data_IF_801296380635
#
_entry.id   IF_801296380635
#
_cell.length_a   1.000
_cell.length_b   1.000
_cell.length_c   1.000
_cell.angle_alpha   90.00
_cell.angle_beta   90.00
_cell.angle_gamma   90.00
#
_symmetry.space_group_name_H-M   'P 1'
#
loop_
_entity.id
_entity.type
_entity.pdbx_description
1 polymer ?
#
# COMPACT_ATOMS: atom_id res chain seq x y z
N UNK A 1 -17.81 26.08 16.43
CA UNK A 1 -17.30 25.61 15.03
C UNK A 1 -16.57 26.38 14.26
N UNK A 2 -14.85 25.57 14.63
CA UNK A 2 -14.46 26.56 13.84
C UNK A 2 -14.61 26.79 12.19
N UNK A 3 -13.48 27.72 11.09
CA UNK A 3 -14.04 27.88 10.01
C UNK A 3 -12.61 27.31 9.30
N UNK A 4 -12.20 26.18 8.64
CA UNK A 4 -11.00 25.97 7.73
C UNK A 4 -11.25 25.98 6.23
N UNK A 5 -10.41 26.18 6.28
CA UNK A 5 -9.58 26.49 4.21
C UNK A 5 -9.26 24.78 3.77
N UNK A 6 -9.98 24.57 2.82
CA UNK A 6 -9.33 23.24 2.56
C UNK A 6 -8.99 24.03 0.76
N UNK A 7 -7.57 23.40 0.32
CA UNK A 7 -7.13 23.77 -0.97
C UNK A 7 -6.94 22.22 -1.82
N UNK A 8 -7.87 21.83 -2.65
CA UNK A 8 -8.16 20.54 -2.49
C UNK A 8 -8.02 20.69 -4.62
N UNK A 9 -6.81 19.75 -4.76
CA UNK A 9 -6.89 19.76 -6.37
C UNK A 9 -7.81 19.03 -6.62
N UNK A 10 -8.24 19.96 -8.58
CA UNK A 10 -9.37 20.16 -8.86
C UNK A 10 -8.76 19.62 -10.07
N UNK A 11 -9.34 18.50 -11.17
CA UNK A 11 -8.95 18.24 -12.81
C UNK A 11 -8.69 16.70 -12.77
N UNK A 12 -8.04 16.46 -14.27
CA UNK A 12 -7.97 15.00 -14.67
C UNK A 12 -6.27 14.99 -15.29
N UNK A 13 -6.68 13.55 -15.96
CA UNK A 13 -4.97 13.16 -16.73
C UNK A 13 -4.07 14.58 -17.87
N UNK A 14 -5.21 15.61 -18.18
CA UNK A 14 -5.33 16.44 -19.23
C UNK A 14 -4.43 17.82 -18.08
N UNK A 15 -4.66 17.90 -16.79
CA UNK A 15 -3.92 18.84 -15.87
C UNK A 15 -5.03 19.24 -14.75
N UNK A 16 -4.79 19.80 -14.03
CA UNK A 16 -5.65 20.35 -12.75
C UNK A 16 -5.33 21.86 -12.14
N UNK A 17 -6.14 22.27 -11.16
CA UNK A 17 -5.93 23.49 -10.74
C UNK A 17 -5.95 23.39 -9.23
N UNK A 18 -5.02 23.58 -8.08
CA UNK A 18 -6.13 23.91 -6.64
C UNK A 18 -7.33 25.06 -6.93
N UNK A 19 -8.22 24.47 -5.85
CA UNK A 19 -9.24 25.05 -5.71
C UNK A 19 -9.35 25.31 -4.07
N UNK A 20 -10.01 26.55 -3.77
CA UNK A 20 -9.94 26.81 -2.24
C UNK A 20 -11.43 26.69 -1.92
N UNK A 21 -11.81 26.14 -0.88
CA UNK A 21 -13.27 25.73 -0.32
C UNK A 21 -13.66 26.32 1.23
N UNK A 22 -14.08 26.32 1.75
CA UNK A 22 -14.43 26.60 3.48
C UNK A 22 -15.29 25.37 3.20
N UNK A 23 -14.70 24.98 4.96
CA UNK A 23 -15.55 24.08 5.77
C UNK A 23 -16.03 24.27 7.26
N UNK A 24 -17.14 24.14 8.13
CA UNK A 24 -17.15 24.17 8.95
C UNK A 24 -16.50 22.59 10.01
N UNK A 25 -15.28 23.14 10.80
CA UNK A 25 -14.69 21.93 12.12
C UNK A 25 -15.54 21.94 12.91
N UNK A 26 -15.94 20.79 13.31
CA UNK A 26 -16.24 20.60 14.37
C UNK A 26 -15.29 19.43 15.07
N UNK A 27 -15.52 19.10 17.05
CA UNK A 27 -15.04 17.98 17.86
C UNK A 27 -15.26 16.55 16.79
N UNK A 28 -14.14 16.00 16.83
CA UNK A 28 -14.36 14.36 15.88
C UNK A 28 -14.62 14.20 14.57
N UNK A 29 -14.56 15.50 13.52
CA UNK A 29 -14.32 15.30 12.30
C UNK A 29 -13.09 15.14 12.25
N UNK A 30 -13.03 13.98 10.59
CA UNK A 30 -12.44 13.69 10.21
C UNK A 30 -12.04 14.89 8.66
N UNK A 31 -11.40 14.37 8.06
CA UNK A 31 -10.88 14.76 6.31
C UNK A 31 -12.02 14.61 5.81
N UNK A 32 -12.33 13.33 5.44
CA UNK A 32 -13.71 12.93 4.53
C UNK A 32 -14.78 13.72 5.07
N UNK A 33 -15.13 13.85 6.42
CA UNK A 33 -16.51 15.00 6.46
C UNK A 33 -16.54 15.97 6.10
N UNK A 34 -15.24 16.52 6.16
CA UNK A 34 -14.98 18.22 5.31
C UNK A 34 -15.25 17.76 3.82
N UNK A 35 -14.50 17.13 3.15
CA UNK A 35 -14.66 17.05 1.98
C UNK A 35 -16.38 16.69 1.35
N UNK A 36 -17.17 15.50 2.36
CA UNK A 36 -18.41 15.51 1.89
C UNK A 36 -19.45 16.82 2.22
N UNK A 37 -18.97 17.38 3.46
CA UNK A 37 -19.55 19.14 3.68
C UNK A 37 -19.55 19.81 1.94
N UNK A 38 -18.13 20.18 1.70
CA UNK A 38 -17.68 20.80 0.69
C UNK A 38 -18.74 20.51 -1.07
N UNK A 39 -18.39 18.96 -0.54
CA UNK A 39 -19.20 18.40 -2.31
C UNK A 39 -21.34 18.78 -1.83
N UNK A 40 -21.41 18.67 -0.76
CA UNK A 40 -22.61 18.98 -0.75
C UNK A 40 -22.82 20.43 -0.78
N UNK A 41 -22.25 21.62 -0.18
CA UNK A 41 -22.20 22.60 -0.17
C UNK A 41 -22.12 23.68 -1.30
N UNK A 42 -20.58 23.45 -1.85
CA UNK A 42 -20.22 24.35 -2.91
C UNK A 42 -19.40 23.80 -4.33
N UNK A 43 -19.15 22.14 -4.32
CA UNK A 43 -18.66 21.44 -5.26
C UNK A 43 -19.14 19.75 -5.23
N UNK A 44 -20.30 20.35 -5.83
CA UNK A 44 -21.72 18.99 -5.66
C UNK A 44 -20.54 17.62 -6.77
N UNK A 45 -19.90 18.37 -7.48
CA UNK A 45 -19.24 17.22 -8.76
C UNK A 45 -18.12 17.07 -8.74
N UNK A 46 -17.06 17.27 -7.28
CA UNK A 46 -15.87 17.43 -6.57
C UNK A 46 -15.58 15.26 -6.57
N UNK A 47 -14.74 14.86 -7.61
CA UNK A 47 -14.78 13.32 -7.28
C UNK A 47 -13.89 13.20 -5.59
N UNK A 48 -14.53 12.05 -5.47
CA UNK A 48 -14.04 11.80 -4.40
C UNK A 48 -14.43 10.33 -3.88
N UNK A 49 -13.53 8.97 -3.92
CA UNK A 49 -13.72 7.60 -3.64
C UNK A 49 -13.91 7.79 -1.84
N UNK A 50 -15.18 7.10 -1.38
CA UNK A 50 -15.32 6.04 -0.42
C UNK A 50 -15.97 5.37 -0.36
N UNK A 51 -16.24 4.30 0.67
CA UNK A 51 -16.83 3.20 1.15
C UNK A 51 -17.31 3.26 2.99
N UNK A 52 -16.26 2.62 3.65
CA UNK A 52 -16.53 2.09 4.82
C UNK A 52 -16.95 3.20 6.09
N UNK A 53 -15.94 4.12 6.04
CA UNK A 53 -15.83 5.34 6.64
C UNK A 53 -14.82 5.27 7.91
N UNK A 54 -14.09 3.79 8.29
CA UNK A 54 -14.24 3.08 9.34
C UNK A 54 -12.53 2.68 8.98
N UNK A 55 -11.49 2.87 8.14
CA UNK A 55 -10.58 2.82 7.98
C UNK A 55 -9.98 1.55 7.33
N UNK A 56 -10.71 0.36 6.65
CA UNK A 56 -10.98 -0.96 6.43
C UNK A 56 -11.38 -1.62 4.93
N UNK A 57 -11.80 -0.30 3.58
CA UNK A 57 -11.56 -0.41 2.92
C UNK A 57 -10.73 0.18 2.21
N UNK A 58 -10.11 1.17 2.52
CA UNK A 58 -8.97 1.85 1.46
C UNK A 58 -8.80 2.88 0.68
N UNK A 59 -10.28 2.88 -0.09
CA UNK A 59 -11.31 3.80 -1.29
C UNK A 59 -10.52 5.36 -0.97
N UNK A 60 -10.84 5.54 0.67
CA UNK A 60 -10.72 7.44 0.27
C UNK A 60 -9.10 7.78 0.66
N UNK A 61 -8.16 6.78 0.00
CA UNK A 61 -6.84 7.28 0.11
C UNK A 61 -6.72 8.36 -0.43
N UNK A 62 -6.07 9.12 -0.09
CA UNK A 62 -5.52 10.75 -1.03
C UNK A 62 -3.76 11.26 0.00
N UNK A 63 -3.68 12.10 -0.48
CA UNK A 63 -2.79 13.05 0.18
C UNK A 63 -3.26 13.85 0.45
N UNK A 64 -2.56 14.27 2.13
CA UNK A 64 -3.20 15.67 2.95
C UNK A 64 -1.92 16.24 3.87
N UNK A 65 -1.95 17.12 3.40
CA UNK A 65 -0.73 17.96 3.34
C UNK A 65 0.76 17.14 2.86
N UNK A 66 0.76 17.03 1.55
CA UNK A 66 1.79 16.02 1.23
C UNK A 66 1.74 14.89 2.01
N UNK A 67 1.17 14.41 2.98
CA UNK A 67 1.72 12.45 3.18
C UNK A 67 0.06 12.24 2.59
N UNK A 68 0.51 10.62 2.21
CA UNK A 68 -0.46 10.05 2.06
C UNK A 68 -1.49 9.09 3.55
N UNK A 69 -2.65 9.73 3.41
CA UNK A 69 -3.65 8.99 3.99
C UNK A 69 -4.97 8.49 4.00
N UNK A 70 -5.52 7.97 4.84
CA UNK A 70 -6.89 7.76 4.45
C UNK A 70 -7.63 8.49 5.12
N UNK A 71 -8.37 9.88 4.15
CA UNK A 71 -8.86 10.59 4.66
C UNK A 71 -10.15 10.52 6.24
N UNK A 72 -10.55 9.58 5.98
CA UNK A 72 -11.60 8.93 7.06
C UNK A 72 -10.65 8.48 7.91
N UNK A 73 -9.81 8.43 8.25
CA UNK A 73 -9.12 8.32 9.55
C UNK A 73 -7.86 9.67 10.22
N UNK A 74 -7.75 10.69 9.36
CA UNK A 74 -6.76 12.03 9.45
C UNK A 74 -8.18 12.77 10.07
N UNK A 75 -8.12 12.91 11.75
CA UNK A 75 -8.67 13.67 12.01
C UNK A 75 -8.29 15.10 12.52
N UNK A 76 -9.36 15.98 12.03
CA UNK A 76 -9.25 17.37 12.12
C UNK A 76 -8.52 18.02 13.14
N UNK A 77 -8.72 17.57 14.44
CA UNK A 77 -7.49 17.77 15.60
C UNK A 77 -6.29 17.54 15.08
N UNK A 78 -5.88 16.71 14.53
CA UNK A 78 -4.40 16.36 14.07
C UNK A 78 -3.58 17.48 13.21
N UNK A 79 -4.23 18.24 12.79
CA UNK A 79 -4.08 19.26 11.29
C UNK A 79 -4.19 20.94 12.36
N UNK A 80 -3.34 21.28 11.83
CA UNK A 80 -2.98 22.77 11.80
C UNK A 80 -3.59 23.86 11.26
N UNK A 81 -4.77 23.97 11.58
CA UNK A 81 -6.17 24.78 10.61
C UNK A 81 -5.85 26.06 10.31
N UNK A 82 -4.72 26.80 10.85
CA UNK A 82 -3.96 28.31 10.88
C UNK A 82 -3.38 27.89 9.35
N UNK A 83 -3.51 26.93 8.83
CA UNK A 83 -2.95 26.83 7.81
C UNK A 83 -3.95 26.02 6.41
N UNK A 84 -4.36 26.62 5.46
CA UNK A 84 -5.01 25.52 4.48
C UNK A 84 -4.64 24.26 4.37
N UNK A 85 -5.72 23.60 4.40
CA UNK A 85 -5.76 21.98 4.42
C UNK A 85 -5.34 21.23 3.07
N UNK A 86 -4.27 20.80 2.40
CA UNK A 86 -4.35 20.74 0.71
C UNK A 86 -4.68 19.17 0.58
N UNK A 87 -5.15 19.18 0.04
CA UNK A 87 -5.73 17.89 -0.54
C UNK A 87 -5.55 17.21 -1.80
N UNK A 88 -4.67 16.29 -1.91
CA UNK A 88 -4.38 16.24 -3.69
C UNK A 88 -4.86 14.23 -3.60
N UNK A 89 -4.84 13.95 -5.05
CA UNK A 89 -4.85 12.78 -5.67
C UNK A 89 -3.77 12.02 -5.32
N UNK A 90 -3.70 11.10 -5.17
CA UNK A 90 -2.42 9.74 -5.04
C UNK A 90 -1.19 10.20 -6.49
N UNK A 91 -0.05 10.65 -5.95
CA UNK A 91 0.79 11.25 -7.00
C UNK A 91 1.35 10.40 -8.02
N UNK A 92 1.56 8.98 -7.39
CA UNK A 92 2.36 7.90 -7.71
C UNK A 92 1.39 6.85 -9.52
N UNK A 93 -0.27 7.38 -9.36
CA UNK A 93 -1.40 6.83 -9.89
C UNK A 93 -1.82 8.03 -10.73
N UNK A 94 -1.88 7.80 -12.08
CA UNK A 94 -2.60 8.88 -13.26
C UNK A 94 -3.93 8.92 -11.76
N UNK A 95 -4.34 10.47 -12.25
CA UNK A 95 -5.49 10.99 -11.90
C UNK A 95 -6.64 10.67 -12.90
N UNK A 96 -7.71 10.29 -12.54
CA UNK A 96 -8.90 9.95 -13.54
C UNK A 96 -9.88 11.33 -13.28
N UNK A 97 -10.35 11.71 -12.10
CA UNK A 97 -10.65 13.37 -12.27
C UNK A 97 -10.35 13.38 -10.52
N UNK A 98 -10.12 14.76 -10.17
CA UNK A 98 -9.95 15.15 -8.82
C UNK A 98 -9.33 14.17 -7.78
N UNK A 99 -9.77 13.66 -6.79
CA UNK A 99 -9.07 12.68 -5.64
C UNK A 99 -9.53 12.00 -6.18
N UNK A 100 -9.80 11.08 -7.29
CA UNK A 100 -9.69 9.55 -7.60
C UNK A 100 -9.17 9.31 -8.47
N UNK A 101 -7.79 8.23 -8.06
CA UNK A 101 -6.91 7.85 -9.66
C UNK A 101 -6.67 6.57 -9.64
N UNK A 102 -6.02 5.94 -11.08
CA UNK A 102 -6.61 4.71 -11.75
C UNK A 102 -5.15 3.45 -10.50
N UNK A 103 -5.79 2.90 -10.37
CA UNK A 103 -5.08 2.23 -9.19
C UNK A 103 -4.84 0.68 -9.88
N UNK A 104 -5.38 0.95 -11.05
CA UNK A 104 -5.53 -0.89 -11.95
C UNK A 104 -4.23 -1.19 -12.07
N UNK A 105 -3.29 -0.49 -12.00
CA UNK A 105 -1.50 -1.04 -12.27
C UNK A 105 -1.96 -1.88 -10.84
N UNK A 106 -2.20 -1.91 -9.82
CA UNK A 106 -1.70 -2.77 -8.75
C UNK A 106 -2.60 -4.46 -8.66
N UNK A 107 -3.47 -4.02 -9.80
CA UNK A 107 -4.63 -5.62 -9.74
C UNK A 107 -3.95 -6.11 -10.91
N UNK A 108 -3.40 -5.47 -11.70
CA UNK A 108 -2.62 -6.30 -13.30
C UNK A 108 -1.25 -6.85 -12.42
N UNK A 109 -0.21 -6.06 -11.44
CA UNK A 109 0.17 -7.05 -10.54
C UNK A 109 0.04 -8.20 -9.98
N UNK A 110 -0.74 -7.70 -9.36
CA UNK A 110 -1.16 -9.28 -7.92
C UNK A 110 -1.67 -9.76 -9.10
N UNK A 111 -2.60 -10.45 -10.10
CA UNK A 111 -2.70 -11.21 -11.13
C UNK A 111 -1.39 -12.33 -11.73
N UNK A 112 -0.20 -11.44 -11.62
CA UNK A 112 0.92 -11.96 -11.84
C UNK A 112 1.89 -12.94 -10.81
N UNK A 113 1.37 -12.61 -9.48
CA UNK A 113 2.07 -13.24 -8.45
C UNK A 113 0.85 -14.67 -8.37
N UNK A 114 2.37 -15.72 -8.19
CA UNK A 114 1.88 -17.26 -8.38
C UNK A 114 1.03 -17.38 -7.03
N UNK A 115 -0.03 -18.41 -7.23
CA UNK A 115 -1.00 -18.18 -5.98
C UNK A 115 -0.60 -19.43 -5.12
N UNK A 116 -1.31 -19.32 -4.25
CA UNK A 116 -0.85 -20.36 -2.97
C UNK A 116 -1.15 -21.84 -3.35
N UNK A 117 0.07 -22.84 -3.19
CA UNK A 117 0.01 -24.16 -3.89
C UNK A 117 0.12 -25.12 -2.49
N UNK A 118 -0.63 -25.43 -2.05
CA UNK A 118 -0.80 -26.24 -0.59
C UNK A 118 0.23 -27.67 -0.31
N UNK A 119 0.91 -27.63 0.33
CA UNK A 119 1.80 -28.57 1.00
C UNK A 119 1.07 -30.23 0.84
N UNK A 120 1.17 -31.59 0.33
CA UNK A 120 0.26 -32.88 1.54
C UNK A 120 -0.10 -32.14 2.62
N UNK A 121 -1.88 -32.83 2.97
CA UNK A 121 -1.70 -32.58 4.27
C UNK A 121 -0.82 -33.58 5.37
N UNK A 122 -1.13 -33.50 6.46
CA UNK A 122 0.21 -34.28 7.34
C UNK A 122 -0.72 -35.48 8.06
N UNK A 123 -2.06 -35.20 8.23
CA UNK A 123 -2.84 -36.27 8.75
C UNK A 123 -3.89 -37.37 7.30
N UNK A 124 -4.19 -37.76 7.78
CA UNK A 124 -5.04 -39.11 7.16
C UNK A 124 -6.62 -38.19 6.71
N UNK A 125 -6.96 -37.18 8.12
CA UNK A 125 -8.26 -36.59 7.87
C UNK A 125 -7.93 -35.25 6.95
N UNK A 126 -7.07 -35.41 6.48
CA UNK A 126 -6.61 -34.01 5.34
C UNK A 126 -6.16 -32.39 6.23
N UNK A 127 -6.27 -32.78 7.27
CA UNK A 127 -5.48 -31.47 8.10
C UNK A 127 -4.06 -31.17 8.10
N UNK A 128 -3.61 -30.08 7.82
CA UNK A 128 -2.31 -29.38 8.73
C UNK A 128 -1.92 -29.10 10.00
N UNK A 129 -0.60 -29.59 10.24
CA UNK A 129 -0.15 -28.97 11.51
C UNK A 129 0.30 -27.37 11.13
N UNK A 130 0.36 -26.43 12.33
CA UNK A 130 1.19 -25.14 11.92
C UNK A 130 2.06 -25.20 13.58
N UNK A 131 3.22 -24.83 13.17
CA UNK A 131 3.42 -24.13 14.81
C UNK A 131 3.39 -22.86 14.58
N UNK A 132 3.16 -22.29 16.33
CA UNK A 132 2.59 -20.85 16.33
C UNK A 132 3.77 -19.98 15.86
N UNK A 133 4.96 -20.10 15.81
CA UNK A 133 5.68 -19.45 15.42
C UNK A 133 5.92 -19.06 13.65
N UNK A 134 5.33 -20.22 12.90
CA UNK A 134 4.98 -19.94 11.91
C UNK A 134 3.85 -19.12 11.48
N UNK A 135 2.56 -19.21 12.22
CA UNK A 135 1.59 -18.42 12.21
C UNK A 135 1.47 -16.49 12.47
N UNK A 136 3.05 -16.67 13.11
CA UNK A 136 2.90 -15.61 13.99
C UNK A 136 3.54 -14.56 12.77
N UNK A 137 4.60 -15.10 12.19
CA UNK A 137 5.47 -14.75 11.20
C UNK A 137 4.81 -14.43 10.18
N UNK A 138 3.68 -14.87 9.30
CA UNK A 138 2.85 -14.39 8.48
C UNK A 138 1.49 -13.66 8.40
N UNK A 139 1.21 -13.61 10.18
CA UNK A 139 -0.28 -12.86 9.91
C UNK A 139 -0.15 -11.40 10.51
N UNK A 140 0.71 -10.83 10.21
CA UNK A 140 0.63 -9.44 10.26
C UNK A 140 0.83 -9.26 8.75
N UNK A 141 0.63 -9.76 7.66
CA UNK A 141 0.56 -9.35 6.63
C UNK A 141 -1.17 -9.55 5.99
N UNK A 142 -2.04 -10.06 6.69
CA UNK A 142 -3.57 -10.41 6.33
C UNK A 142 -3.92 -8.79 6.87
N UNK A 143 -3.73 -8.42 7.80
CA UNK A 143 -3.91 -6.55 7.61
C UNK A 143 -3.97 -5.94 6.50
N UNK A 144 -3.51 -6.28 5.97
CA UNK A 144 -2.87 -5.50 4.33
C UNK A 144 -4.55 -4.99 3.42
N UNK A 145 -5.10 -4.04 4.19
CA UNK A 145 -6.66 -3.53 3.45
C UNK A 145 -6.37 -3.26 1.69
N UNK A 146 -5.04 -3.17 0.98
CA UNK A 146 -5.20 -2.11 -0.06
C UNK A 146 -5.37 -1.23 -0.12
N UNK A 147 -5.14 -0.51 0.73
CA UNK A 147 -5.54 1.19 0.65
C UNK A 147 -4.20 2.16 -0.52
N UNK A 148 -2.88 0.83 -0.34
CA UNK A 148 -2.35 1.53 -2.08
C UNK A 148 -1.31 2.82 -1.37
N UNK A 149 -1.62 3.12 -0.01
CA UNK A 149 -0.36 4.31 0.59
C UNK A 149 1.05 4.35 0.48
N UNK A 150 1.05 3.36 0.86
CA UNK A 150 2.53 2.24 0.69
C UNK A 150 3.24 2.38 -0.79
N UNK A 151 2.11 1.88 -1.40
CA UNK A 151 2.93 2.04 -3.00
C UNK A 151 2.89 3.92 -3.15
N UNK A 152 1.80 4.79 -2.82
CA UNK A 152 1.93 6.43 -3.31
C UNK A 152 3.13 7.01 -2.45
N UNK A 153 3.60 6.34 -1.53
CA UNK A 153 4.80 7.29 -0.83
C UNK A 153 6.10 6.73 -1.51
N UNK A 154 6.04 5.77 -2.03
CA UNK A 154 7.65 4.70 -2.90
C UNK A 154 7.87 5.86 -3.92
N UNK A 155 9.29 6.24 -3.04
CA UNK A 155 10.07 7.46 -4.32
C UNK A 155 10.42 6.47 -5.87
N UNK A 156 10.30 5.05 -5.59
CA UNK A 156 10.62 4.22 -6.94
C UNK A 156 9.64 4.52 -8.03
N UNK A 157 8.17 3.98 -7.20
CA UNK A 157 7.22 3.92 -8.01
C UNK A 157 6.49 6.16 -7.97
N UNK A 158 6.73 6.99 -7.61
CA UNK A 158 6.43 8.08 -7.07
C UNK A 158 7.14 9.10 -7.76
N UNK A 159 8.28 9.20 -7.79
CA UNK A 159 9.61 9.96 -8.39
C UNK A 159 9.86 10.05 -9.48
N UNK A 160 10.36 8.08 -9.82
CA UNK A 160 11.10 7.07 -10.41
C UNK A 160 10.53 6.34 -11.94
N UNK A 161 9.12 6.67 -11.28
CA UNK A 161 8.09 6.28 -12.72
C UNK A 161 8.27 4.36 -12.61
N UNK A 162 9.10 3.88 -11.89
CA UNK A 162 9.13 2.74 -12.36
C UNK A 162 8.00 1.65 -12.23
N UNK A 163 7.07 1.84 -12.53
CA UNK A 163 5.71 0.86 -12.82
C UNK A 163 6.13 -0.76 -13.46
N UNK A 164 6.62 -0.39 -14.80
CA UNK A 164 6.95 -1.71 -15.39
C UNK A 164 8.38 -2.85 -14.79
N UNK A 165 9.16 -2.46 -14.21
CA UNK A 165 10.14 -2.63 -13.64
C UNK A 165 10.06 -2.74 -11.97
N UNK A 166 9.47 -2.65 -11.43
CA UNK A 166 8.80 -2.71 -9.42
C UNK A 166 7.29 -2.44 -9.30
N UNK A 167 7.53 -3.92 -9.00
CA UNK A 167 5.70 -4.68 -8.15
C UNK A 167 5.62 -3.41 -7.06
N UNK A 168 6.35 -2.84 -6.00
CA UNK A 168 6.46 -2.49 -5.06
C UNK A 168 5.66 -2.55 -3.70
N UNK A 169 5.94 -2.06 -2.80
CA UNK A 169 5.55 -2.65 -1.47
C UNK A 169 4.73 -3.09 -1.15
N UNK A 170 2.87 -2.84 -1.22
CA UNK A 170 1.87 -3.79 -1.38
C UNK A 170 2.12 -5.21 -1.81
N UNK A 171 3.38 -5.34 -3.09
CA UNK A 171 3.46 -6.54 -3.87
C UNK A 171 4.27 -7.67 -2.73
N UNK A 172 5.12 -6.99 -2.25
CA UNK A 172 5.94 -7.85 -1.58
C UNK A 172 5.30 -8.10 -0.36
N UNK A 173 4.59 -7.21 0.24
CA UNK A 173 3.58 -7.82 1.30
C UNK A 173 3.01 -8.94 1.10
N UNK A 174 2.12 -9.01 0.22
CA UNK A 174 1.51 -10.31 -0.09
C UNK A 174 2.50 -11.20 -1.22
N UNK A 175 3.19 -11.00 -1.30
CA UNK A 175 4.23 -12.28 -1.59
C UNK A 175 5.08 -13.01 -0.74
N UNK A 176 5.04 -12.18 0.44
CA UNK A 176 5.71 -12.31 1.67
C UNK A 176 5.28 -13.29 2.39
N UNK A 177 3.80 -12.72 2.55
CA UNK A 177 2.54 -13.66 3.06
C UNK A 177 2.16 -15.10 2.48
N UNK A 178 2.99 -15.12 1.57
CA UNK A 178 3.00 -16.63 0.90
C UNK A 178 4.15 -17.49 0.77
N UNK A 179 5.12 -16.61 0.30
CA UNK A 179 6.61 -17.16 0.19
C UNK A 179 6.96 -17.94 2.10
N UNK A 180 6.65 -17.14 2.67
CA UNK A 180 7.05 -17.67 4.23
C UNK A 180 6.08 -17.92 4.95
N UNK A 181 4.46 -18.68 4.51
CA UNK A 181 3.74 -20.03 4.81
C UNK A 181 4.45 -21.43 4.62
N UNK A 182 4.54 -22.00 6.13
CA UNK A 182 4.98 -22.99 5.59
C UNK A 182 4.01 -23.79 4.97
N UNK A 183 2.79 -23.99 4.30
CA UNK A 183 1.67 -24.85 4.28
C UNK A 183 2.05 -24.71 1.74
N UNK A 184 2.96 -23.38 1.68
CA UNK A 184 2.99 -22.86 0.76
C UNK A 184 4.23 -23.82 0.36
N UNK A 185 4.29 -24.28 -1.42
CA UNK A 185 5.60 -25.14 -1.57
C UNK A 185 5.72 -24.34 -3.37
N UNK A 186 4.94 -22.90 -3.63
CA UNK A 186 5.46 -22.26 -4.97
C UNK A 186 6.62 -21.38 -4.84
N UNK A 187 7.56 -21.80 -5.26
CA UNK A 187 8.57 -20.83 -5.21
C UNK A 187 8.24 -19.05 -5.81
N UNK A 188 8.81 -18.37 -5.61
CA UNK A 188 8.16 -16.97 -6.04
C UNK A 188 9.70 -16.16 -5.97
N UNK A 189 10.75 -16.42 -5.12
CA UNK A 189 11.78 -15.70 -5.26
C UNK A 189 12.51 -15.07 -6.45
N UNK A 190 12.06 -16.20 -7.83
CA UNK A 190 13.17 -16.00 -8.73
C UNK A 190 12.40 -14.82 -9.95
N UNK A 191 11.05 -14.98 -9.50
CA UNK A 191 10.17 -13.72 -10.25
C UNK A 191 10.14 -12.17 -9.46
N UNK A 192 10.41 -12.34 -8.38
CA UNK A 192 10.65 -11.10 -7.12
C UNK A 192 11.88 -10.62 -7.68
N UNK A 193 12.60 -11.34 -7.75
CA UNK A 193 14.28 -10.89 -8.65
C UNK A 193 13.40 -10.37 -9.53
N UNK A 194 13.45 -11.12 -10.69
CA UNK A 194 13.20 -10.56 -11.70
C UNK A 194 12.20 -9.91 -12.40
N UNK A 195 11.16 -9.77 -12.29
CA UNK A 195 9.86 -9.40 -12.78
C UNK A 195 9.38 -8.52 -11.70
N UNK A 196 9.38 -8.91 -10.09
CA UNK A 196 9.09 -7.88 -8.59
C UNK A 196 10.29 -6.46 -9.12
N UNK A 197 11.24 -6.75 -9.67
CA UNK A 197 12.35 -5.56 -9.15
C UNK A 197 12.68 -5.12 -8.21
N UNK A 198 12.71 -6.43 -7.15
CA UNK A 198 12.82 -5.86 -5.48
C UNK A 198 14.15 -5.35 -5.51
N UNK A 199 15.13 -5.52 -6.59
CA UNK A 199 16.80 -4.65 -6.44
C UNK A 199 16.60 -3.09 -5.88
N UNK A 200 15.69 -2.62 -6.91
CA UNK A 200 15.07 -1.21 -6.75
C UNK A 200 14.83 -0.66 -5.21
N UNK A 201 14.20 -1.02 -4.42
CA UNK A 201 14.27 -0.96 -2.98
C UNK A 201 15.00 -0.80 -2.29
N UNK A 202 15.73 0.50 -1.77
CA UNK A 202 16.91 1.10 -1.14
C UNK A 202 16.37 1.40 0.68
N UNK A 203 15.23 0.75 0.74
CA UNK A 203 14.95 0.38 2.05
C UNK A 203 14.93 1.51 3.02
N UNK A 204 14.41 2.66 2.54
CA UNK A 204 14.11 4.08 2.84
C UNK A 204 12.86 3.61 4.08
N UNK A 205 12.02 3.04 4.48
CA UNK A 205 11.03 2.78 5.34
C UNK A 205 9.79 3.75 5.22
N UNK A 206 9.77 4.26 4.30
CA UNK A 206 8.49 5.37 4.53
C UNK A 206 7.03 4.42 3.55
N UNK A 207 6.89 3.51 3.43
CA UNK A 207 6.27 2.44 3.59
C UNK A 207 5.59 1.89 4.61
N UNK A 208 6.18 1.83 5.58
CA UNK A 208 6.16 1.31 6.73
C UNK A 208 5.02 2.19 7.74
N UNK A 209 6.17 3.26 7.57
CA UNK A 209 5.62 4.52 8.05
C UNK A 209 3.83 5.16 7.94
N UNK A 210 3.72 4.78 6.60
CA UNK A 210 2.37 5.36 6.34
C UNK A 210 1.15 3.91 6.27
N UNK A 211 1.70 2.90 6.67
CA UNK A 211 0.81 1.87 6.74
C UNK A 211 -0.31 2.14 8.31
N UNK A 212 -1.62 2.30 7.51
CA UNK A 212 -2.37 2.45 8.73
C UNK A 212 -2.89 1.36 9.27
N UNK A 213 -2.59 0.00 8.62
CA UNK A 213 -2.93 -1.21 9.91
C UNK A 213 -1.16 -1.57 10.58
N UNK A 214 -0.86 -0.85 10.82
CA UNK A 214 1.26 -0.83 11.00
C UNK A 214 1.81 -1.74 10.54
N UNK A 215 1.94 -2.05 9.37
CA UNK A 215 2.99 -3.44 9.08
C UNK A 215 3.83 -2.80 8.82
N UNK A 216 4.58 -3.96 9.31
CA UNK A 216 6.54 -3.56 9.44
C UNK A 216 6.87 -3.61 8.04
N UNK A 217 6.24 -3.34 6.78
CA UNK A 217 6.62 -4.31 5.89
C UNK A 217 7.87 -3.74 5.03
N UNK A 218 9.23 -2.94 5.33
CA UNK A 218 10.27 -3.31 5.17
C UNK A 218 10.81 -4.43 6.07
N UNK A 219 10.89 -4.32 6.76
CA UNK A 219 11.55 -5.16 8.50
C UNK A 219 11.17 -6.43 7.81
N UNK A 220 9.59 -6.83 8.05
CA UNK A 220 9.26 -8.32 7.91
C UNK A 220 9.15 -9.05 6.52
N UNK A 221 8.51 -8.04 5.18
CA UNK A 221 8.36 -8.43 4.24
C UNK A 221 9.83 -8.15 3.61
N UNK A 222 10.20 -6.96 2.75
CA UNK A 222 11.04 -6.48 2.30
C UNK A 222 12.89 -7.02 2.70
N UNK A 223 13.25 -7.14 3.75
CA UNK A 223 14.28 -7.38 4.01
C UNK A 223 14.40 -8.97 3.46
N UNK A 224 13.68 -9.37 4.69
CA UNK A 224 13.67 -11.09 4.34
C UNK A 224 13.44 -11.38 3.14
N UNK A 225 12.73 -10.98 2.17
CA UNK A 225 12.51 -11.21 0.75
C UNK A 225 14.19 -11.14 -0.11
N UNK A 226 14.66 -9.91 0.48
CA UNK A 226 15.87 -9.90 -0.38
C UNK A 226 17.23 -10.38 0.57
N UNK A 227 17.36 -11.08 1.37
CA UNK A 227 17.92 -12.31 2.11
C UNK A 227 17.62 -13.80 1.45
N UNK A 228 16.52 -13.96 1.14
CA UNK A 228 16.30 -14.97 0.32
C UNK A 228 16.59 -14.87 -1.25
N UNK A 229 16.95 -14.08 -1.64
CA UNK A 229 17.27 -13.87 -3.23
C UNK A 229 19.02 -13.72 -3.01
N UNK A 230 19.38 -13.42 -2.04
CA UNK A 230 20.96 -13.06 -1.94
C UNK A 230 21.15 -14.48 -1.66
N UNK A 231 20.82 -15.61 -0.80
CA UNK A 231 21.03 -16.79 -0.55
C UNK A 231 20.65 -17.42 -1.68
N UNK A 232 19.53 -17.57 -2.45
CA UNK A 232 19.63 -18.00 -3.44
C UNK A 232 20.10 -17.73 -5.03
N UNK A 233 20.77 -16.64 -4.56
CA UNK A 233 21.41 -16.41 -6.14
C UNK A 233 22.91 -16.00 -6.02
N UNK A 234 23.19 -15.55 -4.73
CA UNK A 234 24.89 -14.38 -4.77
C UNK A 234 25.62 -14.93 -3.57
N UNK A 235 24.68 -16.37 -3.01
CA UNK A 235 25.89 -16.73 -1.44
C UNK A 235 26.50 -18.04 -2.19
N UNK A 236 27.70 -18.17 -2.34
CA UNK A 236 28.81 -18.93 -2.87
C UNK A 236 28.22 -19.84 -2.48
N UNK A 237 28.10 -20.15 -0.52
CA UNK A 237 28.05 -21.36 0.37
C UNK A 237 26.71 -22.14 -0.39
N UNK A 238 25.87 -21.30 -0.63
CA UNK A 238 24.54 -22.20 -0.83
C UNK A 238 24.70 -22.67 -2.00
N UNK A 239 24.96 -21.95 -3.45
CA UNK A 239 25.38 -22.03 -4.63
C UNK A 239 26.17 -23.34 -4.76
N UNK A 240 27.18 -23.62 -4.10
CA UNK A 240 27.83 -24.96 -4.09
C UNK A 240 27.27 -26.31 -3.43
N UNK A 241 26.76 -26.10 -2.19
CA UNK A 241 25.85 -26.68 -1.57
C UNK A 241 24.91 -27.49 -2.72
N UNK A 242 24.13 -27.06 -3.61
CA UNK A 242 22.92 -26.93 -4.10
C UNK A 242 23.49 -28.23 -5.74
N UNK A 243 24.59 -27.81 -5.90
CA UNK A 243 25.59 -28.38 -6.77
C UNK A 243 25.61 -29.88 -6.63
N UNK A 244 26.21 -29.86 -5.16
CA UNK A 244 26.16 -31.08 -4.41
C UNK A 244 25.13 -32.15 -4.26
N UNK A 245 24.07 -31.67 -4.25
CA UNK A 245 23.04 -32.03 -4.10
C UNK A 245 22.16 -32.45 -5.02
N UNK A 246 22.32 -32.12 -6.23
CA UNK A 246 21.84 -32.25 -7.30
C UNK A 246 21.96 -32.96 -8.28
#
# INVERSE_FOLDING_TARGET
MAKATFRIWRGDASGGKFVDYSADVSEGMVVLDAVHQIQATQANDLACRWNCKAGKCGSCSAEVNGMPKLMCMTRMSDIDLNMPVVIEPMQAFPPIRDLVTDVSFNFRVKKTIKKFKPRKPDNPDGTWTMYQQDVDRVQEFRKCIECFLCQNVCHVLRDHHKHEEFHGPRHYVYTAALEMNPLDTEDRIPDVRNEGGLGYCNITKCCTKVCPEHIHITDNAIIPLKERVVDRFYDPVTRILRVLKG
#
